data_IF_956270097832
#
_entry.id   IF_956270097832
#
_cell.length_a   1.000
_cell.length_b   1.000
_cell.length_c   1.000
_cell.angle_alpha   90.00
_cell.angle_beta   90.00
_cell.angle_gamma   90.00
#
_symmetry.space_group_name_H-M   'P 1'
#
loop_
_entity.id
_entity.type
_entity.pdbx_description
1 polymer ?
#
# COMPACT_ATOMS: atom_id res chain seq x y z
N UNK A 1 29.80 -11.18 9.01
CA UNK A 1 28.85 -10.32 8.29
C UNK A 1 27.23 -10.83 9.30
N UNK A 2 26.68 -9.67 10.09
CA UNK A 2 25.20 -9.69 10.58
C UNK A 2 25.36 -8.51 11.23
N UNK A 3 23.99 -7.65 11.06
CA UNK A 3 22.78 -7.74 10.64
C UNK A 3 22.14 -6.74 10.02
N UNK A 4 22.10 -6.48 8.20
CA UNK A 4 21.11 -5.35 8.11
C UNK A 4 19.80 -5.61 8.79
N UNK A 5 19.29 -5.68 9.81
CA UNK A 5 17.67 -5.85 10.50
C UNK A 5 17.37 -4.69 9.73
N UNK A 6 16.39 -4.72 8.24
CA UNK A 6 15.50 -4.00 8.04
C UNK A 6 14.40 -4.36 9.25
N UNK A 7 13.74 -2.95 10.09
CA UNK A 7 12.71 -3.00 10.89
C UNK A 7 11.85 -2.91 10.53
N UNK A 8 10.70 -4.39 10.56
CA UNK A 8 9.51 -4.51 9.94
C UNK A 8 8.65 -3.36 10.44
N UNK A 9 8.15 -2.44 9.51
CA UNK A 9 6.93 -1.46 10.04
C UNK A 9 6.07 -2.63 10.43
N UNK A 10 4.98 -1.60 11.59
CA UNK A 10 3.91 -2.35 11.72
C UNK A 10 2.67 -3.09 10.74
N UNK A 11 2.67 -1.87 9.44
CA UNK A 11 1.79 -2.47 8.64
C UNK A 11 2.16 -3.46 7.55
N UNK A 12 3.85 -3.96 7.61
CA UNK A 12 4.50 -4.85 6.68
C UNK A 12 4.15 -6.20 7.79
N UNK A 13 4.24 -7.37 6.71
CA UNK A 13 3.98 -8.54 6.77
C UNK A 13 4.87 -8.84 6.17
N UNK A 14 6.41 -9.63 6.73
CA UNK A 14 6.58 -10.80 5.96
C UNK A 14 6.61 -11.86 5.60
N UNK A 15 6.87 -12.04 4.06
CA UNK A 15 5.91 -13.65 3.85
C UNK A 15 7.01 -14.56 4.12
N UNK A 16 6.99 -16.02 3.60
CA UNK A 16 7.75 -17.31 3.55
C UNK A 16 8.69 -16.84 2.36
N UNK A 17 8.39 -16.33 1.43
CA UNK A 17 9.57 -16.25 0.90
C UNK A 17 10.73 -15.09 0.78
N UNK A 18 10.60 -14.58 1.92
CA UNK A 18 11.09 -13.26 2.46
C UNK A 18 11.25 -11.94 1.88
N UNK A 19 9.87 -11.79 0.99
CA UNK A 19 9.63 -10.64 0.85
C UNK A 19 8.45 -9.95 1.98
N UNK A 20 8.74 -8.31 1.99
CA UNK A 20 7.58 -7.71 2.66
C UNK A 20 6.22 -7.37 1.79
N UNK A 21 4.97 -7.73 2.53
CA UNK A 21 3.95 -7.31 1.78
C UNK A 21 3.48 -6.19 2.69
N UNK A 22 2.36 -5.25 1.84
CA UNK A 22 1.66 -4.31 2.42
C UNK A 22 0.93 -3.88 1.53
N UNK A 23 -0.70 -3.14 2.06
CA UNK A 23 -1.44 -2.36 1.11
C UNK A 23 -1.02 -0.75 0.83
N UNK A 24 -1.69 -0.34 -0.50
CA UNK A 24 -1.07 0.96 -0.64
C UNK A 24 -2.42 1.82 -1.03
N UNK A 25 -2.83 2.88 -0.80
CA UNK A 25 -3.91 4.00 -1.21
C UNK A 25 -3.21 4.94 -2.15
N UNK A 26 -3.28 5.21 -3.08
CA UNK A 26 -2.41 6.40 -3.77
C UNK A 26 -3.64 7.49 -3.43
N UNK A 27 -2.48 8.78 -2.94
CA UNK A 27 -3.30 10.19 -3.07
C UNK A 27 -2.12 11.47 -3.09
N UNK A 28 -2.69 12.44 -3.24
CA UNK A 28 -1.93 13.54 -3.27
C UNK A 28 -0.92 13.59 -1.70
N UNK A 29 -0.42 14.81 -1.41
CA UNK A 29 0.25 15.10 -0.04
C UNK A 29 -1.16 16.14 0.35
N UNK A 30 -1.50 16.71 -0.13
CA UNK A 30 -2.83 17.52 0.77
C UNK A 30 -3.93 16.74 0.93
N UNK A 31 -4.34 15.79 0.73
CA UNK A 31 -5.35 14.63 1.31
C UNK A 31 -4.93 13.92 2.08
N UNK A 32 -3.55 13.54 2.28
CA UNK A 32 -2.89 12.16 2.57
C UNK A 32 -3.49 12.42 4.33
N UNK A 33 -3.67 13.42 4.87
CA UNK A 33 -3.77 13.54 6.34
C UNK A 33 -5.37 13.44 6.32
N UNK A 34 -6.18 13.90 5.44
CA UNK A 34 -7.74 13.75 5.50
C UNK A 34 -8.06 12.25 5.28
N UNK A 35 -7.73 11.59 4.64
CA UNK A 35 -7.45 9.84 3.95
C UNK A 35 -7.32 8.87 5.38
N UNK A 36 -6.12 9.78 6.27
CA UNK A 36 -5.46 8.50 7.30
C UNK A 36 -6.90 8.92 8.34
N UNK A 37 -7.13 10.34 8.87
CA UNK A 37 -8.12 10.13 9.61
C UNK A 37 -9.81 9.57 9.20
N UNK A 38 -9.87 9.55 8.01
CA UNK A 38 -11.30 8.81 7.81
C UNK A 38 -10.74 7.03 7.97
N UNK A 39 -9.62 6.50 7.00
CA UNK A 39 -9.63 5.37 7.38
C UNK A 39 -9.72 4.78 9.27
N UNK A 40 -8.84 5.41 9.47
CA UNK A 40 -8.51 5.37 11.89
C UNK A 40 -10.12 5.86 11.90
N UNK A 41 -10.53 6.43 11.57
CA UNK A 41 -12.21 6.77 12.39
C UNK A 41 -12.87 5.67 11.75
N UNK A 42 -13.11 4.64 10.30
CA UNK A 42 -13.78 3.79 10.04
C UNK A 42 -13.34 2.56 10.04
N UNK A 43 -12.01 2.20 10.32
CA UNK A 43 -11.51 0.92 10.76
C UNK A 43 -10.82 0.80 11.98
N UNK A 44 -11.01 2.01 12.84
CA UNK A 44 -10.38 1.72 14.17
C UNK A 44 -8.95 1.36 14.05
N UNK A 45 -8.07 1.57 12.73
CA UNK A 45 -6.66 1.40 12.38
C UNK A 45 -5.91 2.26 13.20
N UNK A 46 -5.28 1.52 14.33
CA UNK A 46 -4.49 2.54 14.95
C UNK A 46 -3.13 3.52 13.94
N UNK A 47 -3.23 4.99 13.79
CA UNK A 47 -2.39 5.66 13.61
C UNK A 47 -0.58 5.31 12.88
N UNK A 48 -0.16 4.15 14.01
CA UNK A 48 1.00 4.07 13.85
C UNK A 48 0.91 2.65 13.01
N UNK A 49 0.10 2.33 12.20
CA UNK A 49 -0.04 1.35 11.29
C UNK A 49 -0.10 2.42 9.87
N UNK A 50 -0.63 3.35 9.77
CA UNK A 50 -0.53 4.64 8.97
C UNK A 50 0.12 5.18 8.50
N UNK A 51 1.29 4.62 7.23
CA UNK A 51 2.35 5.67 6.79
C UNK A 51 1.88 5.90 5.83
N UNK A 52 2.33 7.82 5.55
CA UNK A 52 2.17 8.44 3.95
C UNK A 52 3.36 8.41 3.56
N UNK A 53 4.03 7.67 2.46
CA UNK A 53 5.20 8.00 1.54
C UNK A 53 4.85 9.65 0.90
N UNK A 54 5.56 10.14 0.93
CA UNK A 54 6.12 11.13 0.33
C UNK A 54 6.29 11.42 -0.83
N UNK A 55 7.06 10.30 -0.99
CA UNK A 55 8.01 10.14 -2.20
C UNK A 55 7.46 9.38 -3.66
N UNK A 56 6.77 8.24 -3.25
CA UNK A 56 5.52 7.51 -3.38
C UNK A 56 3.92 7.85 -3.75
N UNK A 57 3.82 9.64 -3.09
CA UNK A 57 2.39 9.63 -3.26
C UNK A 57 1.74 8.96 -2.82
N UNK A 58 1.64 7.92 -1.36
CA UNK A 58 0.78 7.16 -1.10
C UNK A 58 0.55 6.92 0.42
N UNK A 59 -0.49 6.27 0.87
CA UNK A 59 -0.61 5.79 1.97
C UNK A 59 -0.39 4.52 2.14
N UNK A 60 0.63 3.71 3.06
CA UNK A 60 0.65 2.58 3.41
C UNK A 60 0.23 2.05 4.13
N UNK A 61 0.08 1.04 4.35
CA UNK A 61 -1.65 0.52 5.74
C UNK A 61 -1.39 -1.46 5.74
N UNK A 62 -1.97 -1.57 6.70
CA UNK A 62 -1.74 -3.31 6.20
C UNK A 62 -2.77 -4.16 5.57
N UNK A 63 -2.40 -4.67 4.71
CA UNK A 63 -3.14 -5.53 3.48
C UNK A 63 -3.96 -5.87 3.92
N UNK A 64 -4.66 -6.72 4.77
CA UNK A 64 -5.98 -6.65 4.97
C UNK A 64 -7.31 -5.24 5.15
N UNK A 65 -6.74 -4.60 5.54
CA UNK A 65 -7.01 -3.00 5.46
C UNK A 65 -7.33 -2.83 3.97
N UNK A 66 -6.52 -2.33 3.01
CA UNK A 66 -6.59 -2.03 2.16
C UNK A 66 -7.12 -2.96 1.24
N UNK A 67 -7.37 -4.80 1.35
CA UNK A 67 -8.16 -5.20 0.95
C UNK A 67 -9.51 -4.78 1.33
N UNK A 68 -10.15 -4.66 2.44
CA UNK A 68 -11.09 -4.14 2.83
C UNK A 68 -12.11 -2.95 2.72
N UNK A 69 -10.96 -1.72 2.80
CA UNK A 69 -11.39 -0.45 2.03
C UNK A 69 -11.64 -0.40 0.35
N UNK A 70 -11.03 -1.32 -0.35
CA UNK A 70 -10.80 -1.48 -1.88
C UNK A 70 -12.21 -1.36 -2.38
N UNK A 71 -13.35 -2.16 -1.80
CA UNK A 71 -14.78 -1.80 -2.53
C UNK A 71 -15.36 -0.71 -2.29
N UNK A 72 -14.40 0.30 -0.99
CA UNK A 72 -15.57 1.42 -0.82
C UNK A 72 -14.86 2.90 -1.04
N UNK A 73 -13.93 2.78 -1.66
CA UNK A 73 -13.04 4.13 -2.24
C UNK A 73 -12.68 3.90 -3.59
N UNK A 74 -12.89 5.23 -4.18
CA UNK A 74 -12.21 5.52 -5.37
C UNK A 74 -11.10 5.74 -5.67
N UNK A 75 -10.23 6.07 -4.73
CA UNK A 75 -9.22 6.23 -4.69
C UNK A 75 -7.94 5.05 -4.85
N UNK A 76 -7.41 5.04 -6.05
CA UNK A 76 -6.41 3.34 -6.42
C UNK A 76 -5.78 2.88 -5.05
N UNK A 77 -6.42 1.73 -4.72
CA UNK A 77 -5.78 0.60 -3.86
C UNK A 77 -5.13 -0.76 -4.20
N UNK A 78 -3.92 -0.52 -3.58
CA UNK A 78 -3.18 -1.80 -4.24
C UNK A 78 -2.24 -2.81 -3.11
N UNK A 79 -2.43 -3.77 -3.36
CA UNK A 79 -1.24 -4.99 -2.91
C UNK A 79 0.08 -4.42 -3.52
N UNK A 80 1.02 -4.16 -2.77
CA UNK A 80 2.62 -4.31 -2.89
C UNK A 80 3.61 -5.13 -2.33
N UNK A 81 4.08 -5.47 -3.07
CA UNK A 81 5.31 -6.40 -2.84
C UNK A 81 6.80 -5.94 -2.75
N UNK A 82 7.90 -5.72 -1.70
CA UNK A 82 8.98 -5.40 -1.99
C UNK A 82 9.98 -6.93 -1.00
N UNK A 83 11.68 -5.86 -1.47
CA UNK A 83 12.49 -6.86 -0.82
C UNK A 83 12.95 -6.02 0.06
N UNK A 84 13.15 -6.50 1.57
CA UNK A 84 13.14 -6.49 2.75
C UNK A 84 14.59 -5.72 2.78
N UNK A 85 14.88 -4.82 2.35
CA UNK A 85 16.31 -3.53 2.00
C UNK A 85 15.83 -2.50 2.09
N UNK A 86 16.92 -1.21 2.54
CA UNK A 86 16.94 -0.13 2.80
C UNK A 86 16.11 0.29 1.76
N UNK A 87 16.13 -0.18 0.48
CA UNK A 87 16.05 0.50 -0.80
C UNK A 87 14.61 0.40 -1.15
N UNK A 88 13.82 -1.23 -0.49
CA UNK A 88 13.03 -1.39 -0.61
C UNK A 88 12.15 -1.47 -1.90
N UNK A 89 12.70 -1.98 -3.07
CA UNK A 89 12.87 -2.41 -4.53
C UNK A 89 11.41 -3.11 -4.57
N UNK A 90 10.62 -2.66 -5.31
CA UNK A 90 9.37 -2.74 -5.47
C UNK A 90 9.15 -4.13 -6.01
N UNK A 91 8.75 -5.30 -6.43
CA UNK A 91 8.82 -6.26 -6.78
C UNK A 91 7.55 -6.45 -7.65
N UNK A 92 6.28 -6.13 -7.26
CA UNK A 92 4.94 -6.37 -7.72
C UNK A 92 3.92 -5.58 -7.01
N UNK A 93 3.27 -4.94 -8.10
CA UNK A 93 1.67 -4.30 -7.90
C UNK A 93 1.03 -4.89 -8.18
N UNK A 94 -0.13 -4.84 -7.71
CA UNK A 94 -1.90 -5.38 -7.98
C UNK A 94 -2.39 -4.44 -7.13
N UNK A 95 -3.03 -3.95 -8.50
CA UNK A 95 -4.67 -2.68 -7.96
C UNK A 95 -6.16 -3.60 -7.40
N UNK A 96 -6.31 -3.49 -6.33
CA UNK A 96 -7.36 -4.41 -6.30
C UNK A 96 -8.94 -4.01 -6.18
N UNK A 97 -8.55 -2.02 -6.83
CA UNK A 97 -10.28 -1.91 -7.24
C UNK A 97 -10.29 -1.73 -8.21
N UNK A 98 -9.24 -1.42 -9.48
CA UNK A 98 -9.05 -1.18 -10.68
C UNK A 98 -9.11 -2.57 -11.39
N UNK A 99 -10.32 -2.59 -12.36
CA UNK A 99 -10.35 -3.80 -13.24
C UNK A 99 -9.44 -3.94 -13.95
N UNK A 100 -8.88 -4.88 -13.87
CA UNK A 100 -7.48 -4.90 -15.32
C UNK A 100 -7.75 -4.66 -16.52
N UNK A 101 -9.03 -4.56 -17.18
CA UNK A 101 -9.55 -4.29 -18.42
C UNK A 101 -9.71 -3.23 -18.56
N UNK A 102 -9.27 -1.66 -17.72
CA UNK A 102 -9.16 -0.37 -17.51
C UNK A 102 -7.56 0.05 -17.93
N UNK A 103 -6.65 -1.38 -18.15
CA UNK A 103 -5.29 -0.78 -18.51
C UNK A 103 -5.80 -0.08 -20.50
N UNK A 104 -4.19 0.92 -20.46
CA UNK A 104 -4.58 1.76 -22.05
C UNK A 104 -3.88 1.07 -22.57
N UNK A 105 -4.83 -0.17 -23.24
CA UNK A 105 -4.20 -0.79 -24.17
C UNK A 105 -5.44 -1.46 -24.76
N UNK A 106 -5.92 -1.03 -25.94
CA UNK A 106 -6.42 -1.64 -27.51
C UNK A 106 -7.35 -0.74 -28.02
N UNK A 107 -7.09 0.62 -28.42
CA UNK A 107 -7.63 1.51 -29.45
C UNK A 107 -8.08 0.22 -30.55
N UNK A 108 -9.69 -0.15 -30.94
CA UNK A 108 -9.55 -0.93 -31.72
C UNK A 108 -9.51 -0.12 -33.68
N UNK A 109 -8.45 -0.52 -34.25
CA UNK A 109 -8.50 -0.17 -35.83
C UNK A 109 -9.56 -0.20 -36.35
#
# INVERSE_FOLDING_TARGET
LRRGEATISPHEILTEDGTLIFGIIECEPADSEGYINEIMEETGLPRRFLYYDEEMKRIELPLSTAEEISDYVDAPVAFVEVHPTHERLEMTIVYLNKDQRDAPGESPE
#
